data_IF_399354190668
#
_entry.id   IF_399354190668
#
_cell.length_a   1.000
_cell.length_b   1.000
_cell.length_c   1.000
_cell.angle_alpha   90.00
_cell.angle_beta   90.00
_cell.angle_gamma   90.00
#
_symmetry.space_group_name_H-M   'P 1'
#
loop_
_entity.id
_entity.type
_entity.pdbx_description
1 polymer ?
#
# COMPACT_ATOMS: atom_id res chain seq x y z
N UNK A 1 59.18 -6.46 -23.45
CA UNK A 1 58.82 -7.82 -22.60
C UNK A 1 58.06 -6.95 -21.02
N UNK A 2 56.98 -7.58 -20.32
CA UNK A 2 56.17 -7.56 -19.21
C UNK A 2 55.46 -6.39 -19.23
N UNK A 3 54.12 -5.83 -19.52
CA UNK A 3 52.90 -6.24 -18.78
C UNK A 3 52.67 -5.38 -17.37
N UNK A 4 52.33 -4.48 -17.09
CA UNK A 4 51.39 -4.23 -15.80
C UNK A 4 49.87 -3.65 -16.31
N UNK A 5 48.80 -4.91 -16.62
CA UNK A 5 47.37 -4.72 -16.64
C UNK A 5 46.80 -3.99 -15.38
N UNK A 6 45.91 -2.77 -14.99
CA UNK A 6 45.40 -2.88 -14.00
C UNK A 6 43.90 -2.32 -15.09
N UNK A 7 42.65 -3.17 -14.69
CA UNK A 7 41.39 -3.10 -14.48
C UNK A 7 40.67 -2.45 -13.65
N UNK A 8 39.60 -1.63 -13.68
CA UNK A 8 39.08 -1.10 -12.87
C UNK A 8 37.90 0.24 -13.43
N UNK A 9 36.72 0.13 -13.36
CA UNK A 9 35.99 -0.47 -12.81
C UNK A 9 34.45 0.18 -13.21
N UNK A 10 33.41 -0.47 -13.26
CA UNK A 10 32.14 -0.12 -13.57
C UNK A 10 31.81 1.27 -13.26
N UNK A 11 31.52 1.90 -14.12
CA UNK A 11 30.74 3.22 -14.27
C UNK A 11 29.67 3.13 -13.60
N UNK A 12 29.14 2.47 -11.84
CA UNK A 12 27.78 2.58 -11.11
C UNK A 12 27.10 4.02 -11.71
N UNK A 13 26.34 3.68 -12.73
CA UNK A 13 25.00 4.78 -13.08
C UNK A 13 24.86 4.85 -11.01
N UNK A 14 24.96 5.88 -10.60
CA UNK A 14 24.18 6.26 -9.33
C UNK A 14 22.59 6.35 -9.47
N UNK A 15 21.95 5.33 -9.02
CA UNK A 15 20.82 5.29 -8.70
C UNK A 15 20.57 6.09 -7.77
N UNK A 16 20.08 6.94 -7.30
CA UNK A 16 20.05 7.82 -6.25
C UNK A 16 18.92 6.97 -5.51
N UNK A 17 18.86 5.85 -4.69
CA UNK A 17 17.95 5.56 -3.61
C UNK A 17 17.77 6.91 -2.98
N UNK A 18 16.50 7.44 -3.02
CA UNK A 18 15.79 8.49 -1.90
C UNK A 18 15.11 7.27 -0.88
N UNK A 19 16.64 6.71 0.11
CA UNK A 19 16.17 6.68 1.26
C UNK A 19 14.89 7.51 2.20
N UNK A 20 14.01 6.65 2.01
CA UNK A 20 12.40 7.12 3.06
C UNK A 20 12.74 6.63 3.74
N UNK A 21 13.92 6.63 4.80
CA UNK A 21 13.83 6.56 6.31
C UNK A 21 13.28 7.81 6.66
N UNK A 22 12.11 8.07 7.11
CA UNK A 22 11.54 9.15 7.92
C UNK A 22 10.11 8.37 8.15
N UNK A 23 9.54 8.41 9.73
CA UNK A 23 7.98 7.83 9.76
C UNK A 23 7.55 9.42 10.02
N UNK A 24 6.19 9.50 9.31
CA UNK A 24 5.46 10.37 9.35
C UNK A 24 4.60 10.15 8.37
N UNK A 25 3.50 9.61 8.68
CA UNK A 25 2.70 9.24 7.44
C UNK A 25 2.04 9.84 6.40
N UNK A 26 3.18 9.24 5.13
CA UNK A 26 2.97 9.85 4.11
C UNK A 26 1.32 9.65 3.75
N UNK A 27 1.00 11.36 3.49
CA UNK A 27 -0.41 11.98 3.30
C UNK A 27 -0.96 11.52 2.19
N UNK A 28 -1.61 10.07 2.01
CA UNK A 28 -2.23 9.47 0.58
C UNK A 28 -2.76 10.49 -0.02
N UNK A 29 -2.04 10.86 -1.21
CA UNK A 29 -2.96 12.11 -2.60
C UNK A 29 -4.19 11.90 -2.37
N UNK A 30 -4.98 13.32 -2.83
CA UNK A 30 -6.15 13.73 -2.39
C UNK A 30 -6.79 13.24 -3.61
N UNK A 31 -6.71 13.06 -4.17
CA UNK A 31 -7.18 11.79 -5.21
C UNK A 31 -7.63 10.82 -5.04
N UNK A 32 -6.51 10.09 -4.50
CA UNK A 32 -6.15 8.62 -4.27
C UNK A 32 -7.18 8.37 -3.20
N UNK A 33 -7.13 9.43 -2.25
CA UNK A 33 -7.91 9.04 -0.85
C UNK A 33 -9.67 9.31 -1.77
N UNK A 34 -10.28 10.51 -2.62
CA UNK A 34 -11.44 10.29 -2.94
C UNK A 34 -11.51 9.10 -3.53
N UNK A 35 -10.95 8.34 -3.99
CA UNK A 35 -10.80 6.97 -4.84
C UNK A 35 -11.50 5.61 -3.70
N UNK A 36 -10.69 6.18 -2.72
CA UNK A 36 -10.63 4.95 -1.76
C UNK A 36 -12.33 5.25 -0.88
N UNK A 37 -12.02 6.63 -0.74
CA UNK A 37 -13.46 6.86 0.34
C UNK A 37 -14.79 6.85 -0.57
N UNK A 38 -14.77 7.20 -1.88
CA UNK A 38 -15.44 7.23 -2.86
C UNK A 38 -16.41 5.64 -2.72
N UNK A 39 -15.74 4.61 -2.47
CA UNK A 39 -16.86 3.39 -2.29
C UNK A 39 -17.38 3.04 -1.24
N UNK A 40 -17.16 3.81 -0.72
CA UNK A 40 -18.16 3.44 0.95
C UNK A 40 -19.49 4.52 0.80
N UNK A 41 -20.29 3.89 0.95
CA UNK A 41 -22.09 5.07 1.86
C UNK A 41 -21.52 5.78 2.99
N UNK A 42 -22.14 6.81 2.64
CA UNK A 42 -21.97 7.76 4.13
C UNK A 42 -22.18 7.38 4.78
N UNK A 43 -23.00 6.50 5.91
CA UNK A 43 -23.03 5.29 6.71
C UNK A 43 -22.45 4.77 7.31
N UNK A 44 -21.20 4.31 6.73
CA UNK A 44 -20.16 3.20 7.19
C UNK A 44 -19.09 3.91 7.15
N UNK A 45 -19.47 5.54 7.40
CA UNK A 45 -18.36 6.57 7.81
C UNK A 45 -16.57 6.22 7.59
N UNK A 46 -16.33 6.05 6.57
CA UNK A 46 -14.78 5.34 6.48
C UNK A 46 -13.98 6.33 6.94
N UNK A 47 -12.79 5.60 7.56
CA UNK A 47 -11.62 6.22 7.70
C UNK A 47 -10.39 5.73 7.42
N UNK A 48 -9.16 6.57 7.10
CA UNK A 48 -7.68 6.18 6.68
C UNK A 48 -7.37 6.41 7.89
N UNK A 49 -7.01 5.27 8.29
CA UNK A 49 -5.95 5.09 9.65
C UNK A 49 -4.64 5.21 9.33
N UNK A 50 -4.38 4.43 8.50
CA UNK A 50 -2.32 4.81 7.77
C UNK A 50 -2.50 4.40 6.28
N UNK A 51 -1.49 5.21 5.85
CA UNK A 51 -1.16 5.19 4.42
C UNK A 51 0.45 5.10 4.47
N UNK A 52 1.19 3.78 3.91
CA UNK A 52 2.33 4.00 2.88
C UNK A 52 2.14 4.01 1.59
N UNK A 53 3.49 4.62 1.15
CA UNK A 53 3.55 4.35 0.28
C UNK A 53 4.90 3.16 0.05
N UNK A 54 4.85 2.51 -1.24
CA UNK A 54 6.29 1.25 -1.01
C UNK A 54 6.13 1.21 -2.51
N UNK A 55 7.81 0.17 -3.02
CA UNK A 55 7.93 0.00 -3.65
C UNK A 55 7.02 -0.73 -4.53
N UNK A 56 7.13 -0.59 -5.90
CA UNK A 56 6.07 -1.62 -6.72
C UNK A 56 7.13 -2.82 -7.09
N UNK A 57 5.72 -4.13 -6.55
CA UNK A 57 6.48 -4.90 -7.05
C UNK A 57 6.70 -5.50 -8.44
N UNK A 58 7.29 -6.83 -9.01
CA UNK A 58 7.52 -7.14 -10.10
C UNK A 58 5.97 -7.03 -11.04
N UNK A 59 4.88 -7.47 -10.96
CA UNK A 59 3.55 -7.38 -10.56
C UNK A 59 2.60 -6.21 -10.96
N UNK A 60 2.99 -5.09 -10.08
CA UNK A 60 2.53 -3.99 -10.34
C UNK A 60 3.82 -3.16 -11.22
N UNK A 61 4.89 -3.41 -11.68
CA UNK A 61 5.57 -2.99 -12.84
C UNK A 61 4.97 -3.31 -13.55
N UNK A 62 4.47 -4.83 -13.77
CA UNK A 62 3.84 -5.56 -15.04
C UNK A 62 2.70 -4.54 -15.83
N UNK A 63 1.92 -4.32 -14.75
CA UNK A 63 0.78 -3.56 -14.86
C UNK A 63 0.80 -1.93 -15.04
N UNK A 64 2.24 -2.09 -15.18
CA UNK A 64 2.36 -0.27 -15.33
C UNK A 64 2.18 0.66 -13.84
N UNK A 65 1.88 0.41 -13.24
CA UNK A 65 1.86 1.09 -11.98
C UNK A 65 3.13 2.20 -11.66
N UNK A 66 2.55 3.27 -11.67
CA UNK A 66 3.78 4.56 -11.15
C UNK A 66 3.77 4.48 -9.82
N UNK A 67 3.30 4.14 -9.03
CA UNK A 67 2.93 4.84 -7.44
C UNK A 67 2.02 3.19 -6.62
N UNK A 68 2.45 2.73 -5.53
CA UNK A 68 2.04 1.52 -5.00
C UNK A 68 1.65 2.23 -3.17
N UNK A 69 0.19 2.13 -2.53
CA UNK A 69 0.54 2.38 -1.86
C UNK A 69 -0.66 1.06 -0.81
N UNK A 70 0.08 0.99 0.44
CA UNK A 70 -0.46 0.40 1.46
C UNK A 70 -1.37 1.11 2.26
N UNK A 71 -2.88 0.96 2.52
CA UNK A 71 -3.55 1.94 2.67
C UNK A 71 -4.77 0.72 3.68
N UNK A 72 -3.92 1.43 5.31
CA UNK A 72 -5.12 0.35 6.25
C UNK A 72 -6.27 1.61 6.49
N UNK A 73 -7.58 0.86 6.96
CA UNK A 73 -8.75 1.84 6.86
C UNK A 73 -9.88 0.87 7.79
N UNK A 74 -10.70 1.84 8.72
CA UNK A 74 -11.70 1.49 9.51
C UNK A 74 -12.95 2.09 8.84
N UNK A 75 -14.11 1.13 9.36
CA UNK A 75 -15.05 1.39 9.13
C UNK A 75 -16.63 1.04 9.65
N UNK A 76 -17.87 1.67 9.98
CA UNK A 76 -18.86 1.02 10.24
C UNK A 76 -19.49 -0.23 9.37
N UNK A 77 -19.65 -1.29 10.20
CA UNK A 77 -20.53 -2.32 9.18
C UNK A 77 -21.43 -3.01 10.15
N UNK A 78 -22.26 -4.04 9.24
CA UNK A 78 -23.52 -5.03 9.97
C UNK A 78 -22.36 -6.23 10.14
N UNK A 79 -22.62 -6.57 11.18
CA UNK A 79 -21.70 -7.93 11.81
C UNK A 79 -22.87 -8.63 11.59
N UNK A 80 -23.26 -9.62 10.59
CA UNK A 80 -24.09 -11.16 10.62
C UNK A 80 -23.85 -12.12 11.83
N UNK A 81 -22.58 -12.40 12.14
CA UNK A 81 -22.31 -12.83 13.20
C UNK A 81 -22.03 -12.57 14.94
N UNK A 82 -22.57 -11.16 15.04
CA UNK A 82 -23.28 -10.38 15.85
C UNK A 82 -24.42 -9.32 16.48
N UNK A 83 -25.37 -9.54 15.16
CA UNK A 83 -26.31 -9.29 15.16
C UNK A 83 -26.45 -7.77 15.13
N UNK A 84 -25.04 -7.03 15.06
CA UNK A 84 -24.94 -5.56 15.09
C UNK A 84 -23.75 -5.00 14.62
N UNK A 85 -24.01 -3.36 14.54
CA UNK A 85 -23.18 -2.80 13.58
C UNK A 85 -21.93 -2.48 14.76
N UNK A 86 -21.09 -2.87 13.97
CA UNK A 86 -19.09 -2.54 14.44
C UNK A 86 -18.44 -1.96 13.87
N UNK A 87 -16.99 -1.77 14.12
CA UNK A 87 -16.23 -1.15 13.48
C UNK A 87 -15.06 -2.33 12.68
N UNK A 88 -15.33 -2.57 11.86
CA UNK A 88 -14.74 -3.38 10.37
C UNK A 88 -13.40 -2.43 10.43
N UNK A 89 -12.21 -3.38 9.97
CA UNK A 89 -10.73 -3.06 9.59
C UNK A 89 -11.28 -4.07 8.04
N UNK A 90 -10.41 -2.84 7.08
CA UNK A 90 -9.70 -3.81 6.01
C UNK A 90 -8.72 -2.91 5.20
N UNK A 91 -7.53 -3.36 4.63
CA UNK A 91 -6.33 -3.28 4.04
C UNK A 91 -6.45 -3.39 2.83
N UNK A 92 -6.13 -1.48 1.95
CA UNK A 92 -6.02 -2.06 0.75
C UNK A 92 -4.96 -1.67 -0.20
N UNK A 93 -4.74 -1.85 -1.18
CA UNK A 93 -3.31 -1.97 -2.10
C UNK A 93 -4.16 -0.62 -3.34
N UNK A 94 -3.56 0.22 -3.25
CA UNK A 94 -3.78 1.08 -3.74
C UNK A 94 -2.49 1.89 -5.13
N UNK A 95 -2.83 1.43 -6.72
CA UNK A 95 -1.79 1.61 -7.51
C UNK A 95 -2.35 3.20 -8.22
N UNK A 96 -1.60 3.91 -8.75
CA UNK A 96 -1.45 4.68 -9.47
C UNK A 96 -0.86 3.85 -11.21
N UNK A 97 -2.08 3.95 -12.33
CA UNK A 97 -1.97 3.28 -13.25
C UNK A 97 -2.14 4.08 -14.55
N UNK A 98 -1.82 4.45 -15.44
CA UNK A 98 -1.61 5.57 -16.62
C UNK A 98 -2.67 6.47 -15.55
N UNK A 99 -2.20 7.31 -14.79
CA UNK A 99 -3.07 8.51 -14.55
C UNK A 99 -4.43 8.16 -13.48
N UNK A 100 -5.14 7.02 -13.53
CA UNK A 100 -5.87 6.06 -12.66
C UNK A 100 -5.44 5.75 -11.25
N UNK A 101 -6.31 5.98 -10.55
CA UNK A 101 -6.20 5.09 -9.17
C UNK A 101 -7.06 3.43 -9.06
N UNK A 102 -6.15 2.43 -9.11
CA UNK A 102 -6.73 1.25 -9.02
C UNK A 102 -6.53 0.58 -7.38
N UNK A 103 -7.78 0.18 -7.19
CA UNK A 103 -7.98 -0.12 -5.91
C UNK A 103 -7.96 -1.62 -5.63
N UNK A 104 -7.41 -2.47 -4.55
CA UNK A 104 -7.52 -3.60 -4.23
C UNK A 104 -7.65 -3.90 -2.82
N UNK A 105 -8.48 -5.04 -2.57
CA UNK A 105 -8.99 -5.92 -0.80
C UNK A 105 -8.01 -6.58 -1.20
N UNK A 106 -7.00 -6.51 0.45
CA UNK A 106 -6.47 -7.80 0.82
C UNK A 106 -7.13 -8.33 1.74
N UNK A 107 -7.61 -9.96 1.33
CA UNK A 107 -8.57 -10.88 1.63
C UNK A 107 -7.80 -11.86 1.57
N UNK A 108 -7.03 -12.65 0.45
CA UNK A 108 -6.40 -13.23 0.52
C UNK A 108 -5.42 -13.91 1.14
N UNK A 109 -4.53 -15.17 1.55
CA UNK A 109 -3.41 -15.48 2.07
C UNK A 109 -2.40 -15.16 1.42
N UNK A 110 -2.83 -15.14 -0.32
CA UNK A 110 -1.72 -14.43 -1.14
C UNK A 110 -1.61 -13.43 -1.10
N UNK A 111 -2.80 -12.45 -1.02
CA UNK A 111 -3.25 -10.79 -0.95
C UNK A 111 -2.19 -10.31 0.56
N UNK A 112 -2.10 -11.26 1.65
CA UNK A 112 -1.33 -11.12 3.01
C UNK A 112 -0.08 -11.13 2.88
N UNK A 113 0.45 -12.40 2.05
CA UNK A 113 1.74 -12.55 1.62
C UNK A 113 2.47 -11.82 1.09
N UNK A 114 1.66 -10.98 0.14
CA UNK A 114 2.22 -9.91 -0.77
C UNK A 114 2.29 -8.53 -0.30
N UNK A 115 1.30 -8.23 0.91
CA UNK A 115 1.33 -6.99 1.72
C UNK A 115 2.66 -7.18 2.73
N UNK A 116 2.92 -8.17 2.96
CA UNK A 116 4.12 -8.55 4.10
C UNK A 116 5.08 -8.00 3.21
N UNK A 117 5.38 -8.71 2.06
CA UNK A 117 6.65 -8.69 1.06
C UNK A 117 7.25 -6.89 0.98
N UNK A 118 5.52 -6.19 0.73
CA UNK A 118 5.99 -4.98 0.65
C UNK A 118 6.50 -3.83 1.79
N UNK A 119 6.41 -5.28 3.16
CA UNK A 119 7.02 -4.45 4.13
C UNK A 119 6.01 -3.45 5.53
N UNK A 120 4.47 -3.73 4.42
CA UNK A 120 3.29 -3.50 4.73
C UNK A 120 3.02 -3.51 6.32
N UNK A 121 2.33 -2.92 7.32
CA UNK A 121 1.92 -3.62 8.25
C UNK A 121 0.27 -3.79 8.38
N UNK A 122 -0.33 -5.30 8.57
CA UNK A 122 -1.55 -5.19 8.53
C UNK A 122 -1.94 -5.42 9.44
N UNK A 123 -3.56 -4.34 9.41
CA UNK A 123 -4.38 -4.09 10.78
C UNK A 123 -5.39 -5.35 10.63
N UNK A 124 -4.99 -5.45 12.31
CA UNK A 124 -6.09 -6.31 12.82
C UNK A 124 -7.34 -6.68 12.32
N UNK A 125 -7.98 -7.79 11.72
CA UNK A 125 -9.52 -7.45 10.84
C UNK A 125 -10.28 -7.24 11.84
N UNK A 126 -10.45 -7.13 13.87
CA UNK A 126 -11.56 -6.27 14.45
C UNK A 126 -10.55 -5.60 15.54
N UNK A 127 -11.13 -3.84 15.16
CA UNK A 127 -10.19 -2.73 16.07
C UNK A 127 -11.55 -2.63 17.45
N UNK A 128 -12.39 -3.07 17.49
CA UNK A 128 -13.29 -2.99 18.41
C UNK A 128 -14.82 -3.74 18.61
N UNK A 129 -15.24 -3.74 19.91
CA UNK A 129 -16.34 -4.24 19.91
C UNK A 129 -17.32 -2.58 20.56
N UNK A 130 -18.18 -2.43 20.54
CA UNK A 130 -19.06 -1.51 21.29
C UNK A 130 -19.66 -2.16 22.73
#
# INVERSE_FOLDING_TARGET
>A
MKNRTIRYGAALASILLAMALTGCGEKLPSDAKKAVLGAFEPEERPRIDSAQQVEPLQEDLTMGAEEVWCVNMTFSCWSCGHGEWRTCADSRLVRRIGGNWQISLVVTDEDREKWEMRGCELMPDVVSGY
#
